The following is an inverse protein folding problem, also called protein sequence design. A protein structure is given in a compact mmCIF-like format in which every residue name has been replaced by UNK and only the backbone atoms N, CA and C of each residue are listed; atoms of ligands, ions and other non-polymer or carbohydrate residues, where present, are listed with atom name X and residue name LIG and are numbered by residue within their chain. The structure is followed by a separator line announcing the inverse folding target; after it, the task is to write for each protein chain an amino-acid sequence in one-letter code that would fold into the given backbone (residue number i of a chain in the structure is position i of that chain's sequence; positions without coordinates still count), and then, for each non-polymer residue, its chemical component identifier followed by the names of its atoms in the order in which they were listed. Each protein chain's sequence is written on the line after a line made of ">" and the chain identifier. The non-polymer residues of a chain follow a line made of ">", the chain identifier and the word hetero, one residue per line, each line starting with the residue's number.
data_IF_452705979950
#
_entry.id   IF_452705979950
#
_cell.length_a   1.000
_cell.length_b   1.000
_cell.length_c   1.000
_cell.angle_alpha   90.00
_cell.angle_beta   90.00
_cell.angle_gamma   90.00
#
_symmetry.space_group_name_H-M   'P 1'
#
loop_
_entity.id
_entity.type
_entity.pdbx_description
1 polymer ?
#
# COMPACT_ATOMS: atom_id res chain seq x y z
N UNK A 1 -10.78 10.24 -16.59
CA UNK A 1 -10.14 11.44 -17.48
C UNK A 1 -8.80 11.09 -18.02
N UNK A 2 -7.95 11.77 -18.80
CA UNK A 2 -6.78 10.77 -19.37
C UNK A 2 -5.49 11.70 -18.97
N UNK A 3 -5.60 13.12 -18.78
CA UNK A 3 -4.53 13.46 -18.01
C UNK A 3 -4.44 13.36 -16.47
N UNK A 4 -3.93 13.71 -15.92
CA UNK A 4 -3.73 13.83 -14.67
C UNK A 4 -4.63 14.97 -13.62
N UNK A 5 -4.66 15.98 -14.65
CA UNK A 5 -5.76 16.77 -13.78
C UNK A 5 -6.96 16.73 -13.97
N UNK A 6 -7.68 15.91 -15.26
CA UNK A 6 -9.05 15.92 -15.02
C UNK A 6 -9.10 14.19 -14.26
N UNK A 7 -8.30 13.49 -14.07
CA UNK A 7 -8.85 12.72 -12.58
C UNK A 7 -8.73 12.84 -11.33
N UNK A 8 -7.65 14.52 -10.90
CA UNK A 8 -7.85 14.95 -9.91
C UNK A 8 -9.31 16.08 -9.92
N UNK A 9 -9.62 16.06 -10.69
CA UNK A 9 -10.73 17.25 -10.67
C UNK A 9 -11.87 16.01 -10.73
N UNK A 10 -12.05 14.74 -11.28
CA UNK A 10 -12.83 13.98 -10.94
C UNK A 10 -13.45 13.44 -9.41
N UNK A 11 -11.69 13.07 -8.87
CA UNK A 11 -11.73 12.93 -7.41
C UNK A 11 -11.98 14.00 -6.36
N UNK A 12 -11.91 15.30 -6.78
CA UNK A 12 -12.83 16.45 -6.22
C UNK A 12 -13.81 16.28 -5.99
N UNK A 13 -14.81 15.83 -7.17
CA UNK A 13 -16.06 16.27 -7.22
C UNK A 13 -16.53 14.93 -6.34
N UNK A 14 -15.91 13.51 -6.19
CA UNK A 14 -16.70 12.77 -5.32
C UNK A 14 -15.83 12.91 -3.81
N UNK A 15 -15.29 13.70 -3.55
CA UNK A 15 -14.40 14.24 -2.06
C UNK A 15 -13.38 13.59 -1.68
N UNK A 16 -12.60 12.75 -3.04
CA UNK A 16 -11.47 11.52 -2.56
C UNK A 16 -10.57 12.77 -2.49
N UNK A 17 -9.49 12.43 -1.32
CA UNK A 17 -8.48 13.32 -0.72
C UNK A 17 -7.17 12.69 -1.06
N UNK A 18 -7.19 11.54 -1.70
CA UNK A 18 -6.08 10.71 -1.57
C UNK A 18 -5.63 10.65 -2.93
N UNK A 19 -4.20 10.50 -2.97
CA UNK A 19 -3.89 10.24 -4.84
C UNK A 19 -2.76 9.77 -4.37
N UNK A 20 -2.99 8.51 -5.09
CA UNK A 20 -1.47 7.24 -4.94
C UNK A 20 -1.01 7.03 -6.28
N UNK A 21 0.06 7.39 -6.48
CA UNK A 21 0.90 7.49 -7.94
C UNK A 21 1.65 6.30 -7.77
N UNK A 22 2.26 5.54 -8.82
CA UNK A 22 3.09 3.91 -9.17
C UNK A 22 4.60 4.95 -9.15
N UNK A 23 5.05 4.56 -8.34
CA UNK A 23 6.67 4.67 -7.86
C UNK A 23 7.67 4.99 -9.29
N UNK A 24 7.18 3.75 -10.34
CA UNK A 24 7.99 3.96 -11.70
C UNK A 24 8.00 5.40 -11.96
N UNK A 25 9.65 5.50 -12.37
CA UNK A 25 10.00 6.59 -12.72
C UNK A 25 9.32 8.21 -12.00
N UNK A 26 8.67 8.01 -10.78
CA UNK A 26 8.70 9.09 -10.09
C UNK A 26 9.22 10.13 -9.79
N UNK A 27 10.26 10.10 -9.51
CA UNK A 27 11.95 10.94 -9.42
C UNK A 27 11.35 11.95 -10.75
N UNK A 28 11.18 11.60 -11.66
CA UNK A 28 11.29 12.51 -13.48
C UNK A 28 9.79 13.48 -12.93
N UNK A 29 8.38 13.40 -11.82
CA UNK A 29 7.36 13.01 -12.30
C UNK A 29 6.94 14.21 -10.89
N UNK A 30 7.92 14.40 -10.22
CA UNK A 30 7.74 15.28 -8.68
C UNK A 30 6.97 16.50 -9.15
N UNK A 31 7.43 17.15 -10.02
CA UNK A 31 7.32 18.81 -10.32
C UNK A 31 5.90 18.74 -11.17
N UNK A 32 5.45 17.59 -11.97
CA UNK A 32 4.27 17.72 -12.53
C UNK A 32 2.86 17.41 -11.63
N UNK A 33 3.18 16.19 -10.58
CA UNK A 33 2.16 16.29 -9.30
C UNK A 33 2.21 16.98 -8.62
N UNK A 34 3.65 18.24 -8.25
CA UNK A 34 3.28 19.06 -7.21
C UNK A 34 2.28 20.56 -7.98
N UNK A 35 2.77 20.64 -9.13
CA UNK A 35 1.91 21.28 -9.44
C UNK A 35 0.37 20.98 -9.90
N UNK A 36 0.06 19.71 -10.25
CA UNK A 36 -1.15 19.47 -10.58
C UNK A 36 -1.80 19.18 -8.90
N UNK A 37 -1.24 19.07 -8.25
CA UNK A 37 -2.07 19.04 -6.66
C UNK A 37 -1.85 20.90 -6.14
N UNK A 38 -1.61 21.64 -6.80
CA UNK A 38 -1.48 23.15 -6.34
C UNK A 38 -2.81 23.39 -5.81
N UNK A 39 -3.27 23.98 -4.79
CA UNK A 39 -4.33 24.63 -4.69
C UNK A 39 -5.22 23.18 -4.48
N UNK A 40 -5.29 22.50 -4.62
CA UNK A 40 -6.32 21.19 -3.93
C UNK A 40 -6.48 20.89 -2.61
N UNK A 41 -7.25 20.35 -2.38
CA UNK A 41 -7.44 19.11 -1.26
C UNK A 41 -7.52 17.89 -1.54
N UNK A 42 -6.23 17.50 -2.07
CA UNK A 42 -5.81 15.93 -2.60
C UNK A 42 -4.27 16.26 -2.17
N UNK A 43 -4.03 15.28 -1.59
CA UNK A 43 -3.01 14.67 -1.10
C UNK A 43 -1.92 13.26 -1.45
N UNK A 44 -0.69 13.60 -1.83
CA UNK A 44 0.18 11.93 -2.00
C UNK A 44 -0.20 11.00 -0.81
N UNK A 45 -1.43 9.88 -1.23
CA UNK A 45 -1.55 9.02 -0.30
C UNK A 45 -0.36 8.35 0.31
N UNK A 46 0.27 7.06 -0.78
CA UNK A 46 1.05 6.10 -0.54
C UNK A 46 2.00 6.40 -2.23
N UNK A 47 3.26 5.45 -1.88
CA UNK A 47 3.72 5.17 -3.88
C UNK A 47 3.10 4.05 -3.63
N UNK A 48 2.96 3.31 -5.02
CA UNK A 48 2.66 2.12 -5.38
C UNK A 48 3.85 1.78 -5.96
N UNK A 49 4.80 1.01 -4.89
CA UNK A 49 6.16 0.05 -5.84
C UNK A 49 6.52 0.67 -6.61
N UNK A 50 7.53 0.45 -7.82
CA UNK A 50 7.74 0.88 -8.99
C UNK A 50 9.45 0.36 -8.83
N UNK A 51 9.83 0.31 -7.76
CA UNK A 51 11.23 -0.19 -7.48
C UNK A 51 11.64 -1.11 -9.06
N UNK A 52 12.92 -1.90 -8.83
CA UNK A 52 13.43 -2.72 -10.01
C UNK A 52 14.06 -3.39 -9.07
N UNK A 53 14.72 -4.72 -9.62
CA UNK A 53 14.63 -5.64 -8.78
C UNK A 53 13.74 -6.50 -7.60
N UNK A 54 14.52 -7.41 -6.69
CA UNK A 54 13.43 -7.60 -5.19
C UNK A 54 14.50 -8.15 -4.31
N UNK A 55 14.44 -7.53 -2.81
CA UNK A 55 15.36 -7.53 -2.17
C UNK A 55 15.66 -9.11 -1.57
N UNK A 56 15.14 -9.86 -1.39
CA UNK A 56 14.97 -11.55 -1.40
C UNK A 56 15.85 -12.25 -2.45
N UNK A 57 16.51 -11.15 -3.72
CA UNK A 57 17.26 -12.45 -4.77
C UNK A 57 18.55 -12.63 -3.95
N UNK A 58 18.82 -13.93 -4.74
CA UNK A 58 20.55 -14.39 -4.24
C UNK A 58 21.51 -13.68 -4.83
N UNK A 59 21.27 -13.05 -6.12
CA UNK A 59 22.28 -12.15 -6.71
C UNK A 59 22.12 -10.72 -5.71
N UNK A 60 23.52 -10.78 -5.57
CA UNK A 60 23.46 -9.41 -4.44
C UNK A 60 23.74 -7.99 -5.59
N UNK A 61 23.59 -8.07 -7.13
CA UNK A 61 23.62 -7.47 -7.82
C UNK A 61 22.10 -6.61 -8.18
N UNK A 62 21.27 -7.78 -7.95
CA UNK A 62 19.90 -7.10 -8.33
C UNK A 62 19.26 -6.48 -6.66
N UNK A 63 19.90 -6.93 -5.78
CA UNK A 63 19.42 -6.86 -4.48
C UNK A 63 20.19 -5.37 -4.39
N UNK A 64 20.92 -4.85 -4.88
CA UNK A 64 21.14 -3.42 -4.69
C UNK A 64 20.61 -2.54 -5.58
N UNK A 65 20.19 -3.03 -6.77
CA UNK A 65 19.56 -2.53 -7.96
C UNK A 65 18.41 -1.86 -7.25
N UNK A 66 17.39 -2.84 -6.88
CA UNK A 66 16.21 -2.90 -5.73
C UNK A 66 16.05 -1.53 -4.70
N UNK A 67 17.50 -1.83 -3.86
CA UNK A 67 17.76 -0.76 -2.45
C UNK A 67 18.13 0.63 -3.32
N UNK A 68 19.10 1.05 -4.37
CA UNK A 68 19.00 2.12 -5.28
C UNK A 68 17.82 2.50 -5.70
N UNK A 69 16.99 1.90 -6.61
CA UNK A 69 16.21 2.68 -6.89
C UNK A 69 14.60 2.70 -5.53
N UNK A 70 14.89 1.70 -4.89
CA UNK A 70 13.54 2.14 -3.70
C UNK A 70 14.39 3.81 -3.39
N UNK A 71 15.50 3.91 -2.65
CA UNK A 71 15.87 5.04 -2.28
C UNK A 71 15.87 6.39 -3.17
N UNK A 72 15.69 5.90 -4.83
CA UNK A 72 15.05 7.33 -5.40
C UNK A 72 13.54 7.32 -5.05
N UNK A 73 12.74 6.38 -4.94
CA UNK A 73 11.82 6.74 -4.66
C UNK A 73 11.06 7.29 -3.70
N UNK A 74 12.04 6.83 -2.71
CA UNK A 74 11.20 7.76 -1.18
C UNK A 74 11.97 8.93 -1.08
N UNK A 75 12.87 9.25 -1.75
CA UNK A 75 13.46 10.84 -1.57
C UNK A 75 12.18 11.40 -2.67
N UNK A 76 11.49 11.18 -3.43
CA UNK A 76 10.41 11.51 -4.43
C UNK A 76 9.29 11.34 -3.48
N UNK A 77 9.03 10.20 -2.50
CA UNK A 77 8.02 10.52 -2.11
C UNK A 77 7.92 11.27 -0.92
N UNK A 78 9.15 11.81 -0.16
CA UNK A 78 9.28 12.50 1.09
C UNK A 78 8.68 13.61 0.28
N UNK A 79 9.54 14.50 -0.97
CA UNK A 79 9.32 15.72 -1.37
C UNK A 79 7.86 16.23 -1.81
N UNK A 80 6.60 14.69 -2.33
CA UNK A 80 5.16 14.95 -2.00
C UNK A 80 4.39 14.71 -1.14
N UNK A 81 5.38 14.51 0.37
CA UNK A 81 4.22 14.34 1.38
C UNK A 81 3.65 13.03 1.28
N UNK A 82 4.28 12.10 0.72
CA UNK A 82 3.52 11.06 0.69
C UNK A 82 3.51 9.88 2.29
N UNK A 83 2.83 9.64 2.76
CA UNK A 83 2.90 8.57 3.97
C UNK A 83 3.26 7.20 4.07
N UNK A 84 4.11 7.10 2.70
CA UNK A 84 5.29 5.94 2.43
C UNK A 84 5.04 5.22 1.34
N UNK A 85 6.18 4.58 0.95
CA UNK A 85 6.39 3.52 -0.36
C UNK A 85 5.87 1.97 0.19
N UNK A 86 5.08 1.65 -0.81
CA UNK A 86 4.80 0.32 -0.57
C UNK A 86 5.42 -0.81 -1.09
N UNK A 87 6.08 -1.32 -0.58
CA UNK A 87 6.77 -2.78 -0.96
C UNK A 87 6.50 -4.28 -0.93
N UNK A 88 6.84 -5.12 -1.76
CA UNK A 88 6.61 -6.45 -1.36
C UNK A 88 8.19 -6.73 -1.76
N UNK A 89 8.95 -8.32 -0.51
CA UNK A 89 9.95 -8.42 -0.73
C UNK A 89 10.13 -9.12 -1.73
N UNK A 90 10.26 -9.86 -2.21
CA UNK A 90 9.01 -10.66 -3.21
C UNK A 90 8.12 -11.36 -3.72
N UNK A 91 7.58 -11.60 -5.28
CA UNK A 91 6.70 -12.04 -6.14
C UNK A 91 7.60 -13.42 -5.98
N UNK A 92 6.38 -14.57 -6.06
CA UNK A 92 6.56 -15.74 -6.61
C UNK A 92 7.39 -16.27 -7.46
N UNK A 93 7.19 -15.58 -8.91
CA UNK A 93 7.93 -15.13 -10.26
C UNK A 93 9.22 -14.72 -9.87
N UNK A 94 9.54 -14.41 -8.72
CA UNK A 94 11.31 -13.61 -8.64
C UNK A 94 12.30 -14.63 -8.18
N UNK A 95 12.79 -15.28 -9.06
CA UNK A 95 13.61 -16.35 -8.83
C UNK A 95 15.08 -16.28 -9.35
N UNK A 96 16.37 -17.01 -8.78
CA UNK A 96 16.09 -17.42 -7.51
C UNK A 96 15.83 -16.02 -6.08
N UNK A 97 14.99 -16.91 -5.37
CA UNK A 97 15.36 -15.99 -4.16
C UNK A 97 15.59 -16.86 -3.04
N UNK A 98 16.28 -16.03 -1.93
CA UNK A 98 16.43 -16.21 -0.51
C UNK A 98 14.53 -16.97 0.04
N UNK A 99 15.24 -17.94 0.42
CA UNK A 99 14.06 -19.00 1.49
C UNK A 99 13.24 -18.49 3.00
N UNK A 100 12.09 -18.98 2.86
CA UNK A 100 11.92 -17.83 3.83
C UNK A 100 12.53 -18.94 5.92
N UNK A 101 13.71 -18.20 6.31
CA UNK A 101 14.19 -18.73 7.19
C UNK A 101 14.46 -17.37 8.00
N UNK A 102 14.78 -17.99 9.37
CA UNK A 102 15.10 -16.94 10.06
C UNK A 102 16.23 -16.13 9.46
N UNK A 103 17.57 -16.63 8.99
CA UNK A 103 18.19 -15.80 8.17
C UNK A 103 18.03 -15.09 7.30
N UNK A 104 17.15 -15.36 6.90
CA UNK A 104 16.57 -14.21 5.73
C UNK A 104 15.51 -13.25 6.30
N UNK A 105 14.90 -13.43 7.43
CA UNK A 105 14.23 -12.40 8.32
C UNK A 105 15.49 -11.76 9.21
N UNK A 106 16.43 -11.80 9.75
CA UNK A 106 17.39 -11.19 10.14
C UNK A 106 18.25 -10.55 8.63
N UNK A 107 18.22 -10.72 7.79
CA UNK A 107 18.16 -9.94 6.77
C UNK A 107 17.83 -8.69 5.96
N UNK A 108 16.59 -9.37 5.96
CA UNK A 108 15.31 -8.07 5.89
C UNK A 108 15.19 -6.87 7.15
N UNK A 109 15.46 -7.41 8.26
CA UNK A 109 15.35 -6.44 9.48
C UNK A 109 16.74 -5.77 9.31
N UNK A 110 17.60 -6.09 9.24
CA UNK A 110 18.77 -5.46 8.92
C UNK A 110 19.21 -4.57 7.32
N UNK A 111 18.32 -4.62 6.40
CA UNK A 111 18.50 -3.87 5.34
C UNK A 111 17.21 -2.80 5.39
N UNK A 112 15.88 -3.59 6.04
CA UNK A 112 15.01 -2.42 5.92
C UNK A 112 15.17 -1.60 7.46
N UNK A 113 16.09 -1.77 8.00
CA UNK A 113 16.66 -0.97 9.50
C UNK A 113 16.78 0.75 8.53
N UNK A 114 17.96 0.05 7.85
CA UNK A 114 18.78 1.29 6.47
C UNK A 114 18.07 1.71 5.83
N UNK A 115 16.83 1.38 5.45
CA UNK A 115 15.94 1.65 4.43
C UNK A 115 14.76 2.58 4.91
N UNK A 116 14.25 2.40 6.10
CA UNK A 116 13.22 2.90 7.33
C UNK A 116 13.96 4.39 7.58
N UNK A 117 15.06 4.14 8.37
CA UNK A 117 15.96 5.12 8.60
C UNK A 117 15.94 6.22 7.38
N UNK A 118 16.39 5.87 6.11
CA UNK A 118 16.92 7.17 5.00
C UNK A 118 15.27 7.45 4.86
N UNK A 119 14.06 6.72 4.87
CA UNK A 119 12.79 7.02 4.82
C UNK A 119 12.24 8.26 5.50
N UNK A 120 12.77 7.77 7.01
CA UNK A 120 12.36 9.12 7.76
C UNK A 120 13.31 10.24 7.96
N UNK A 121 14.43 10.17 7.53
CA UNK A 121 14.97 11.51 7.02
C UNK A 121 14.60 12.17 6.23
N UNK A 122 13.94 11.69 4.93
CA UNK A 122 12.69 12.37 4.00
C UNK A 122 11.37 12.42 4.23
N UNK A 123 11.14 12.40 5.78
CA UNK A 123 9.57 12.56 5.93
C UNK A 123 8.79 11.63 5.51
N UNK A 124 8.97 10.27 5.11
CA UNK A 124 8.09 9.46 4.95
C UNK A 124 8.38 8.09 5.36
N UNK A 125 7.99 6.75 4.53
CA UNK A 125 8.51 5.39 5.52
C UNK A 125 8.31 4.76 4.41
N UNK A 126 8.87 3.23 4.69
CA UNK A 126 8.50 2.39 3.68
C UNK A 126 7.24 1.49 4.21
N UNK A 127 6.62 0.58 3.73
CA UNK A 127 5.49 0.31 4.04
C UNK A 127 5.49 -1.11 3.15
N UNK A 128 5.76 -2.29 4.15
CA UNK A 128 4.91 -4.00 3.69
C UNK A 128 3.97 -3.97 3.43
N UNK A 129 3.53 -5.04 2.15
CA UNK A 129 2.48 -4.99 1.78
C UNK A 129 2.57 -6.72 2.14
N UNK A 130 1.89 -7.21 2.66
CA UNK A 130 1.44 -8.81 2.79
C UNK A 130 0.41 -9.29 1.59
N UNK A 131 1.09 -10.33 0.77
CA UNK A 131 0.05 -10.37 -0.68
C UNK A 131 -0.55 -12.06 -0.12
N UNK A 132 -1.59 -12.14 -0.91
CA UNK A 132 -2.22 -13.49 -0.84
C UNK A 132 -1.00 -14.58 -1.48
N UNK A 133 -1.17 -16.05 -1.11
CA UNK A 133 -0.39 -16.91 -1.64
C UNK A 133 -0.39 -17.21 -2.88
N UNK A 134 -0.70 -16.94 -4.08
CA UNK A 134 -0.38 -16.86 -5.06
C UNK A 134 -0.04 -15.90 -5.75
N UNK A 135 0.24 -15.00 -4.82
CA UNK A 135 1.57 -13.92 -5.63
C UNK A 135 2.50 -13.56 -4.63
N UNK A 136 2.90 -13.87 -3.33
CA UNK A 136 3.79 -14.48 -2.12
C UNK A 136 4.03 -15.00 -2.13
N UNK A 137 5.29 -15.42 -1.49
CA UNK A 137 5.64 -16.82 -0.25
C UNK A 137 5.74 -16.40 0.97
N UNK A 138 6.76 -15.77 0.71
CA UNK A 138 7.02 -14.63 2.37
C UNK A 138 6.42 -13.97 2.76
N UNK A 139 5.69 -12.88 2.61
CA UNK A 139 4.73 -12.12 3.67
C UNK A 139 3.33 -12.05 3.26
N UNK A 140 2.46 -12.63 3.99
CA UNK A 140 0.74 -13.01 3.85
C UNK A 140 0.01 -12.24 4.54
N UNK A 141 -0.04 -11.99 5.62
CA UNK A 141 -0.84 -11.63 6.89
C UNK A 141 -0.25 -10.27 7.33
N UNK A 142 -1.24 -9.56 7.47
CA UNK A 142 -0.84 -8.08 8.38
C UNK A 142 0.03 -8.50 9.76
N UNK A 143 -0.33 -9.52 10.08
CA UNK A 143 -0.18 -9.83 11.40
C UNK A 143 1.95 -9.90 11.31
N UNK A 144 2.27 -10.55 10.25
CA UNK A 144 3.29 -10.80 9.83
C UNK A 144 4.18 -9.90 9.55
N UNK A 145 3.39 -8.79 8.70
CA UNK A 145 4.29 -7.80 8.40
C UNK A 145 4.53 -6.89 9.57
N UNK A 146 3.58 -7.08 10.74
CA UNK A 146 3.46 -6.02 12.14
C UNK A 146 4.66 -6.57 12.82
N UNK A 147 4.64 -7.56 12.57
CA UNK A 147 6.04 -8.34 13.49
C UNK A 147 7.33 -8.48 12.98
N UNK A 148 7.61 -7.91 11.57
CA UNK A 148 8.26 -7.83 11.11
C UNK A 148 9.06 -6.16 11.04
N UNK A 149 8.23 -5.39 11.22
CA UNK A 149 8.34 -4.13 11.84
C UNK A 149 8.22 -3.94 12.90
N UNK A 150 7.94 -4.86 14.02
CA UNK A 150 8.27 -4.23 15.42
C UNK A 150 10.02 -5.06 15.79
N UNK A 151 10.12 -6.36 14.95
CA UNK A 151 11.63 -6.43 14.89
C UNK A 151 12.51 -5.82 14.45
N UNK A 152 12.34 -4.90 13.15
CA UNK A 152 13.33 -3.95 12.51
C UNK A 152 13.38 -2.86 13.75
N UNK A 153 11.69 -1.94 14.59
CA UNK A 153 12.00 -1.50 15.77
C UNK A 153 12.60 -0.12 15.08
N UNK A 154 12.01 0.32 14.05
CA UNK A 154 12.43 1.56 13.19
C UNK A 154 11.14 2.50 12.94
N UNK A 155 10.96 3.75 13.06
CA UNK A 155 9.66 4.52 12.73
C UNK A 155 9.66 4.98 11.51
N UNK A 156 10.42 4.49 10.55
CA UNK A 156 10.16 4.62 9.14
C UNK A 156 9.82 3.45 8.45
N UNK A 157 9.78 2.42 9.11
CA UNK A 157 9.20 1.23 8.62
C UNK A 157 7.66 0.53 9.12
N UNK A 158 6.58 0.51 8.50
CA UNK A 158 5.37 0.80 8.64
C UNK A 158 4.26 -0.82 7.59
N UNK A 159 3.63 -1.32 8.18
CA UNK A 159 3.05 -2.17 7.20
C UNK A 159 1.16 -1.55 6.68
N UNK A 160 0.87 -2.47 5.45
CA UNK A 160 -0.27 -2.60 5.48
C UNK A 160 -1.16 -3.34 5.09
N UNK A 161 -2.24 -2.99 4.73
CA UNK A 161 -3.01 -4.70 4.71
C UNK A 161 -3.86 -3.97 3.30
N UNK A 162 -4.48 -5.32 2.32
CA UNK A 162 -5.04 -4.88 1.17
C UNK A 162 -6.38 -5.83 1.51
N UNK A 163 -7.44 -5.20 1.50
CA UNK A 163 -8.64 -6.14 1.79
C UNK A 163 -8.60 -7.39 0.66
N UNK A 164 -8.65 -7.09 -0.90
CA UNK A 164 -8.52 -8.20 -1.48
C UNK A 164 -7.85 -9.70 -1.69
N UNK A 165 -6.03 -9.33 -0.86
CA UNK A 165 -4.92 -10.21 -0.20
C UNK A 165 -5.67 -10.80 1.29
N UNK A 166 -6.51 -9.95 1.78
CA UNK A 166 -6.82 -10.57 3.06
C UNK A 166 -7.74 -11.39 2.73
N UNK A 167 -8.77 -11.43 1.62
CA UNK A 167 -9.96 -12.01 1.89
C UNK A 167 -8.86 -13.88 1.37
N UNK A 168 -7.99 -13.89 1.20
CA UNK A 168 -7.59 -14.98 0.92
C UNK A 168 -6.06 -15.72 1.96
N UNK A 169 -6.11 -14.62 2.71
CA UNK A 169 -5.26 -15.26 3.97
C UNK A 169 -5.72 -14.71 5.42
N UNK A 170 -6.47 -13.93 5.72
CA UNK A 170 -7.12 -13.55 6.99
C UNK A 170 -8.17 -14.44 7.16
N UNK A 171 -8.65 -15.07 8.37
CA UNK A 171 -9.69 -15.45 9.42
C UNK A 171 -10.77 -14.12 9.40
N UNK A 172 -10.44 -13.00 9.68
CA UNK A 172 -10.77 -11.97 10.27
C UNK A 172 -9.93 -10.70 9.90
N UNK A 173 -11.13 -9.97 9.13
CA UNK A 173 -10.33 -8.37 8.38
C UNK A 173 -10.55 -7.52 9.90
N UNK A 174 -11.31 -7.64 10.79
CA UNK A 174 -11.20 -6.87 12.24
C UNK A 174 -9.56 -7.29 12.85
N UNK A 175 -9.50 -8.61 12.87
CA UNK A 175 -8.50 -9.42 13.76
C UNK A 175 -7.27 -8.51 13.09
N UNK A 176 -6.64 -9.18 11.53
CA UNK A 176 -5.92 -8.68 10.67
C UNK A 176 -5.59 -7.06 11.10
N UNK A 177 -6.41 -5.99 10.85
CA UNK A 177 -6.17 -4.47 11.14
C UNK A 177 -5.57 -4.70 12.65
N UNK A 178 -6.61 -4.80 13.72
CA UNK A 178 -5.77 -4.58 15.18
C UNK A 178 -4.50 -5.61 15.54
N UNK A 179 -4.15 -6.72 14.64
CA UNK A 179 -2.76 -7.25 14.42
C UNK A 179 -1.90 -6.12 13.74
N UNK A 180 -2.03 -5.16 12.96
CA UNK A 180 -1.32 -4.08 12.29
C UNK A 180 -0.89 -3.06 13.64
N UNK A 181 -1.73 -2.55 14.44
CA UNK A 181 -1.75 -1.96 15.45
C UNK A 181 -1.18 -0.21 14.82
N UNK A 182 -0.19 -0.14 15.23
CA UNK A 182 0.18 1.01 15.19
C UNK A 182 1.51 1.28 14.45
N UNK A 183 1.55 -0.16 13.51
CA UNK A 183 2.03 -0.11 12.33
C UNK A 183 1.63 0.05 11.23
N UNK A 184 0.32 -0.03 11.11
CA UNK A 184 -0.76 0.22 9.96
C UNK A 184 -0.39 1.57 9.23
N UNK A 185 0.01 1.86 8.44
CA UNK A 185 0.40 3.43 7.92
C UNK A 185 -0.79 3.53 6.72
N UNK A 186 -1.36 2.03 5.76
CA UNK A 186 -2.06 2.02 4.58
C UNK A 186 -3.10 0.83 4.53
N UNK A 187 -3.89 1.28 3.80
CA UNK A 187 -4.87 0.03 3.47
C UNK A 187 -5.26 0.33 2.27
N UNK A 188 -5.29 -0.77 1.42
CA UNK A 188 -5.92 -1.15 -0.09
C UNK A 188 -6.91 -1.70 -0.25
N UNK A 189 -8.04 -1.40 -0.77
CA UNK A 189 -9.53 -2.13 -1.16
C UNK A 189 -9.72 -2.14 -2.38
N UNK A 190 -10.43 -3.28 -2.62
CA UNK A 190 -10.74 -4.10 -4.31
C UNK A 190 -12.37 -4.60 -3.85
N UNK A 191 -12.66 -5.61 -4.79
CA UNK A 191 -13.79 -5.88 -4.74
C UNK A 191 -13.32 -7.36 -4.52
N UNK A 192 -14.11 -8.31 -3.60
CA UNK A 192 -13.93 -9.43 -2.60
C UNK A 192 -13.29 -11.03 -3.95
N UNK A 193 -13.88 -10.64 -4.87
CA UNK A 193 -13.72 -11.71 -5.73
C UNK A 193 -12.91 -11.11 -7.02
N UNK A 194 -13.35 -10.24 -7.96
CA UNK A 194 -12.33 -10.30 -8.85
C UNK A 194 -11.55 -9.09 -8.91
N UNK A 195 -11.34 -8.44 -7.98
CA UNK A 195 -10.84 -7.21 -7.73
C UNK A 195 -11.03 -5.87 -8.64
N UNK A 196 -11.97 -5.73 -9.30
CA UNK A 196 -12.39 -4.67 -9.45
C UNK A 196 -12.86 -3.74 -8.43
N UNK A 197 -14.09 -2.43 -8.92
CA UNK A 197 -14.39 -1.43 -7.78
C UNK A 197 -15.00 -2.17 -6.95
N UNK A 198 -15.06 -1.44 -5.52
CA UNK A 198 -15.97 -2.06 -4.55
C UNK A 198 -17.28 -2.24 -4.70
N UNK A 199 -18.17 -3.08 -4.38
CA UNK A 199 -19.91 -3.09 -5.27
C UNK A 199 -19.97 -3.88 -5.93
N UNK A 200 -18.74 -3.88 -7.25
CA UNK A 200 -19.07 -4.94 -8.28
C UNK A 200 -19.43 -6.15 -7.57
N UNK A 201 -18.78 -6.73 -7.14
CA UNK A 201 -19.24 -8.21 -6.43
C UNK A 201 -20.48 -8.51 -5.82
N UNK A 202 -21.28 -7.78 -5.32
CA UNK A 202 -22.32 -7.32 -4.70
C UNK A 202 -22.23 -7.58 -3.37
N UNK A 203 -23.04 -8.68 -2.63
CA UNK A 203 -22.88 -8.75 -0.91
C UNK A 203 -21.46 -9.23 -0.39
N UNK A 204 -20.96 -9.75 -1.70
CA UNK A 204 -19.26 -10.17 -1.10
C UNK A 204 -18.22 -8.96 -0.68
N UNK A 205 -18.96 -7.40 -1.27
CA UNK A 205 -18.12 -6.26 -0.94
C UNK A 205 -18.46 -5.91 0.41
N UNK A 206 -18.19 -6.49 1.34
CA UNK A 206 -18.58 -5.91 3.09
C UNK A 206 -17.34 -5.85 3.60
N UNK A 207 -16.71 -5.03 3.99
CA UNK A 207 -15.74 -4.11 4.60
C UNK A 207 -16.14 -3.64 5.98
N UNK A 208 -17.45 -3.79 6.44
CA UNK A 208 -17.73 -3.18 7.86
C UNK A 208 -16.90 -3.94 8.81
N UNK A 209 -16.09 -5.05 8.78
CA UNK A 209 -16.11 -6.04 10.03
C UNK A 209 -14.50 -5.33 10.26
N UNK A 210 -13.52 -4.90 8.74
CA UNK A 210 -12.56 -4.49 8.43
C UNK A 210 -12.59 -3.06 9.57
N UNK A 211 -13.43 -2.24 8.94
CA UNK A 211 -13.33 -0.75 8.96
C UNK A 211 -13.69 -0.72 10.91
N UNK A 212 -14.60 -1.87 11.37
CA UNK A 212 -14.39 -1.81 13.02
C UNK A 212 -12.88 -1.76 13.76
N UNK A 213 -12.22 -2.62 12.65
CA UNK A 213 -10.78 -2.99 13.06
C UNK A 213 -9.95 -1.54 13.41
N UNK A 214 -10.00 -0.99 12.21
CA UNK A 214 -9.81 0.12 11.80
C UNK A 214 -10.34 1.22 12.66
N UNK A 215 -11.33 1.44 12.92
CA UNK A 215 -11.61 2.15 14.60
C UNK A 215 -10.60 2.54 15.75
N UNK A 216 -10.86 0.58 15.42
CA UNK A 216 -10.35 -0.09 17.38
C UNK A 216 -9.04 0.55 17.69
N UNK A 217 -8.16 0.75 15.97
CA UNK A 217 -6.97 0.74 16.06
C UNK A 217 -6.46 2.14 16.13
N UNK A 218 -7.75 3.44 16.39
CA UNK A 218 -7.61 4.60 16.13
C UNK A 218 -6.77 5.18 14.48
N UNK A 219 -7.71 4.21 13.75
CA UNK A 219 -6.68 4.40 12.13
C UNK A 219 -7.04 5.67 11.46
N UNK A 220 -6.66 6.60 11.23
CA UNK A 220 -6.47 7.83 10.18
C UNK A 220 -6.26 8.33 9.55
N UNK A 221 -5.43 7.16 8.48
CA UNK A 221 -4.53 7.67 7.50
C UNK A 221 -5.91 7.12 6.18
N UNK A 222 -5.46 6.58 4.70
CA UNK A 222 -6.13 6.78 3.42
C UNK A 222 -6.77 4.86 3.53
N UNK A 223 -7.32 4.88 2.72
CA UNK A 223 -8.13 4.18 2.38
C UNK A 223 -8.10 4.15 0.85
N UNK A 224 -6.85 3.82 0.13
CA UNK A 224 -6.79 3.66 -1.59
C UNK A 224 -7.64 2.48 -1.77
N UNK A 225 -8.37 2.40 -3.35
CA UNK A 225 -8.49 1.66 -4.34
C UNK A 225 -6.88 1.46 -4.82
N UNK A 226 -6.97 0.16 -5.12
CA UNK A 226 -5.84 -0.86 -5.63
C UNK A 226 -6.95 -2.00 -6.70
N UNK A 227 -7.19 -1.69 -7.62
CA UNK A 227 -8.42 -2.25 -8.51
C UNK A 227 -8.71 -1.93 -9.57
N UNK A 228 -9.27 -2.95 -10.71
CA UNK A 228 -9.81 -2.54 -12.13
C UNK A 228 -11.15 -2.14 -11.71
N UNK A 229 -11.79 -1.90 -12.81
CA UNK A 229 -13.03 -1.65 -12.94
C UNK A 229 -13.94 -2.12 -14.23
N UNK A 230 -14.87 -3.06 -13.97
CA UNK A 230 -15.48 -3.49 -14.53
C UNK A 230 -16.82 -2.71 -15.75
N UNK A 231 -17.44 -1.99 -14.94
CA UNK A 231 -18.58 -0.99 -15.84
C UNK A 231 -17.73 0.09 -16.05
N UNK A 232 -18.88 0.75 -16.17
CA UNK A 232 -18.94 2.64 -16.69
C UNK A 232 -18.07 3.10 -15.47
N UNK A 233 -16.54 3.86 -15.69
CA UNK A 233 -16.21 4.54 -14.40
C UNK A 233 -16.66 5.49 -13.84
N UNK A 234 -17.80 6.28 -14.86
CA UNK A 234 -18.33 7.49 -14.08
C UNK A 234 -19.80 6.87 -13.68
N UNK A 235 -20.01 6.16 -13.62
CA UNK A 235 -21.15 5.29 -12.62
C UNK A 235 -20.40 4.38 -11.32
N UNK A 236 -19.44 3.42 -11.58
CA UNK A 236 -19.25 2.38 -10.08
C UNK A 236 -18.03 3.17 -9.71
N UNK A 237 -17.15 3.72 -9.98
CA UNK A 237 -16.31 4.97 -8.98
C UNK A 237 -17.39 5.34 -8.12
N UNK A 238 -18.18 6.44 -8.19
CA UNK A 238 -19.15 7.10 -7.45
C UNK A 238 -19.77 6.07 -6.28
N UNK A 239 -20.06 5.06 -7.18
CA UNK A 239 -20.98 3.60 -6.02
C UNK A 239 -19.98 3.56 -5.06
N UNK A 240 -18.87 2.95 -5.37
CA UNK A 240 -17.70 2.50 -4.73
C UNK A 240 -17.60 3.53 -3.90
N UNK A 241 -17.26 4.68 -3.63
CA UNK A 241 -17.28 5.96 -3.09
C UNK A 241 -18.09 5.77 -1.95
N UNK A 242 -19.30 5.66 -2.47
CA UNK A 242 -20.43 6.10 -1.28
C UNK A 242 -20.63 4.70 -0.76
N UNK A 243 -20.62 3.42 -1.13
CA UNK A 243 -20.50 2.37 -0.60
C UNK A 243 -19.66 2.27 0.83
N UNK A 244 -18.26 2.63 0.30
CA UNK A 244 -16.93 2.60 1.52
C UNK A 244 -17.34 3.73 2.43
N UNK A 245 -18.28 4.37 2.35
CA UNK A 245 -18.45 5.86 3.21
C UNK A 245 -19.35 5.00 4.36
N UNK A 246 -20.83 4.55 3.62
CA UNK A 246 -22.14 3.62 4.13
C UNK A 246 -21.50 2.84 5.08
N UNK A 247 -20.54 2.31 4.85
CA UNK A 247 -19.69 0.79 5.32
C UNK A 247 -18.87 1.41 6.59
N UNK A 248 -18.20 2.37 6.06
CA UNK A 248 -17.61 3.17 7.24
C UNK A 248 -18.07 3.73 8.40
N UNK A 249 -19.51 4.42 8.24
CA UNK A 249 -20.48 4.54 8.93
C UNK A 249 -21.08 3.39 10.19
N UNK A 250 -21.38 2.50 9.42
CA UNK A 250 -21.73 1.02 9.59
C UNK A 250 -21.10 0.21 11.03
N UNK A 251 -19.54 0.68 10.80
CA UNK A 251 -18.98 0.27 11.50
C UNK A 251 -18.22 0.50 13.27
#
# INVERSE_FOLDING_TARGET
>A
GESLNEKLDFMEKLGVVGFEPGGGGLASRVNEIKQALNGRNIKVSAICAGFKGFILSTDPAIRKECMDTMKEIIAAAGELGSTGVIIVPAFNGQVPALPHTMETRDFLCEQFNEMGTFAAQHGTSVIFEPLNRKECFYLRQVADAASLCRDINNPGVRCMGDFWHMTWEETSDMGAFISGGEYLQHVHVASRKRRSMPGEDGDADNYINGFKGLKMIGYNNYVSFECGCQGDRNVVVPAAVKLLREQWEQA
#
